data_IF_586624224577
#
_entry.id   IF_586624224577
#
_cell.length_a   1.000
_cell.length_b   1.000
_cell.length_c   1.000
_cell.angle_alpha   90.00
_cell.angle_beta   90.00
_cell.angle_gamma   90.00
#
_symmetry.space_group_name_H-M   'P 1'
#
loop_
_entity.id
_entity.type
_entity.pdbx_description
1 polymer ?
#
# COMPACT_ATOMS: atom_id res chain seq x y z
N UNK A 1 36.02 6.49 31.34
CA UNK A 1 35.67 6.18 30.42
C UNK A 1 35.73 4.73 30.25
N UNK A 2 34.11 3.99 29.69
CA UNK A 2 32.72 4.77 29.84
C UNK A 2 31.94 3.81 30.70
N UNK A 3 31.11 4.33 31.71
CA UNK A 3 30.04 3.48 31.89
C UNK A 3 29.15 3.27 31.01
N UNK A 4 28.74 2.36 29.82
CA UNK A 4 28.02 2.16 29.23
C UNK A 4 26.70 1.71 29.86
N UNK A 5 25.79 2.58 30.46
CA UNK A 5 24.46 2.14 30.99
C UNK A 5 23.42 2.61 30.00
N UNK A 6 22.95 2.02 29.17
CA UNK A 6 21.81 2.23 27.86
C UNK A 6 20.78 0.79 27.85
N UNK A 7 20.58 0.52 28.70
CA UNK A 7 19.22 -0.74 28.63
C UNK A 7 18.57 -0.12 29.34
N UNK A 8 17.58 0.42 27.93
CA UNK A 8 16.12 1.28 28.24
C UNK A 8 15.13 0.21 29.21
N UNK A 9 14.57 0.20 30.27
CA UNK A 9 13.78 -0.81 30.98
C UNK A 9 12.28 -0.25 30.29
N UNK A 10 12.49 -0.11 29.51
CA UNK A 10 10.97 -0.29 28.63
C UNK A 10 10.23 -1.62 27.96
N UNK A 11 9.48 -1.96 28.10
CA UNK A 11 8.47 -2.92 27.55
C UNK A 11 8.93 -2.91 25.90
N UNK A 12 9.19 -3.54 24.74
CA UNK A 12 9.13 -3.32 23.27
C UNK A 12 8.17 -3.24 22.98
N UNK A 13 6.60 -4.08 23.33
CA UNK A 13 5.32 -3.95 22.79
C UNK A 13 4.38 -2.98 23.42
N UNK A 14 4.17 -2.67 24.35
CA UNK A 14 3.59 -1.81 24.87
C UNK A 14 4.34 -0.19 25.51
N UNK A 15 5.75 -0.18 25.54
CA UNK A 15 6.52 1.05 25.99
C UNK A 15 6.01 1.06 27.71
N UNK A 16 5.40 0.16 28.81
CA UNK A 16 5.45 0.83 29.62
C UNK A 16 7.22 0.45 30.03
N UNK A 17 7.32 1.41 30.91
CA UNK A 17 8.74 1.64 31.97
C UNK A 17 8.64 0.31 32.93
N UNK A 18 8.48 -0.38 32.76
CA UNK A 18 8.44 -1.96 33.48
C UNK A 18 9.66 -2.94 33.88
N UNK A 19 9.69 -3.63 35.23
CA UNK A 19 10.45 -4.74 34.62
C UNK A 19 10.45 -5.80 33.72
N UNK A 20 11.39 -5.92 32.61
CA UNK A 20 11.26 -6.91 31.38
C UNK A 20 12.14 -7.78 31.73
N UNK A 21 11.65 -8.96 30.71
CA UNK A 21 12.25 -10.15 30.74
C UNK A 21 12.11 -10.75 29.44
N UNK A 22 13.35 -11.39 28.68
CA UNK A 22 13.50 -11.54 27.34
C UNK A 22 12.73 -12.79 26.66
N UNK A 23 11.99 -12.61 26.40
CA UNK A 23 11.01 -13.79 25.53
C UNK A 23 11.01 -13.50 24.20
N UNK A 24 10.99 -14.65 23.11
CA UNK A 24 10.92 -14.71 21.62
C UNK A 24 11.57 -13.53 21.07
N UNK A 25 12.76 -13.33 21.68
CA UNK A 25 13.79 -12.27 20.83
C UNK A 25 13.70 -11.11 21.44
N UNK A 26 12.46 -10.36 22.31
CA UNK A 26 12.07 -9.37 22.28
C UNK A 26 11.92 -9.26 24.09
N UNK A 27 12.19 -7.71 24.29
CA UNK A 27 12.47 -7.31 26.16
C UNK A 27 11.28 -6.92 26.34
N UNK A 28 10.31 -7.67 27.18
CA UNK A 28 8.88 -7.20 27.00
C UNK A 28 7.98 -7.56 28.85
N UNK A 29 7.06 -6.59 29.42
CA UNK A 29 6.96 -6.88 30.25
C UNK A 29 6.29 -8.19 30.52
N UNK A 30 5.77 -8.11 31.97
CA UNK A 30 5.09 -9.71 32.35
C UNK A 30 3.85 -9.62 31.78
N UNK A 31 3.27 -8.52 31.44
CA UNK A 31 1.84 -8.47 30.93
C UNK A 31 1.78 -9.05 29.46
N UNK A 32 2.53 -8.48 28.83
CA UNK A 32 3.11 -8.36 27.02
C UNK A 32 3.45 -10.00 27.20
N UNK A 33 4.30 -10.43 28.01
CA UNK A 33 5.09 -12.10 27.78
C UNK A 33 3.85 -12.84 28.22
N UNK A 34 3.02 -12.59 29.02
CA UNK A 34 1.93 -13.35 28.99
C UNK A 34 0.63 -13.32 28.03
N UNK A 35 0.76 -12.12 27.40
CA UNK A 35 0.09 -12.00 26.07
C UNK A 35 0.67 -13.16 24.95
N UNK A 36 1.75 -13.25 24.69
CA UNK A 36 2.58 -13.93 23.59
C UNK A 36 2.70 -14.97 23.90
N UNK A 37 2.77 -15.50 25.32
CA UNK A 37 2.12 -16.61 25.45
C UNK A 37 0.96 -17.51 25.53
N UNK A 38 -0.14 -16.83 25.88
CA UNK A 38 -1.66 -17.19 25.03
C UNK A 38 -1.82 -17.15 23.59
N UNK A 39 -0.87 -16.46 22.90
CA UNK A 39 -0.95 -16.28 21.69
C UNK A 39 -0.16 -17.28 20.79
N UNK A 40 0.81 -17.88 21.30
CA UNK A 40 1.75 -18.57 20.99
C UNK A 40 0.84 -20.63 21.30
N UNK A 41 0.80 -20.33 22.37
CA UNK A 41 -0.81 -21.59 22.86
C UNK A 41 -1.86 -21.22 21.97
N UNK A 42 -2.42 -20.08 21.77
CA UNK A 42 -3.62 -20.22 20.77
C UNK A 42 -3.79 -19.15 19.64
N UNK A 43 -3.46 -19.88 18.62
CA UNK A 43 -2.88 -18.73 17.61
C UNK A 43 -4.00 -17.67 17.09
N UNK A 44 -5.55 -18.71 17.21
CA UNK A 44 -6.76 -18.78 16.68
C UNK A 44 -7.59 -17.51 17.06
N UNK A 45 -6.91 -17.85 18.39
CA UNK A 45 -7.15 -16.01 19.12
C UNK A 45 -6.88 -15.11 18.01
N UNK A 46 -6.29 -14.37 17.44
CA UNK A 46 -5.77 -13.88 16.65
C UNK A 46 -6.62 -13.21 15.44
N UNK A 47 -7.50 -14.56 15.10
CA UNK A 47 -8.42 -14.17 13.78
C UNK A 47 -10.02 -14.18 14.68
N UNK A 48 -9.90 -14.07 16.01
CA UNK A 48 -11.29 -13.64 17.14
C UNK A 48 -11.23 -12.33 17.34
N UNK A 49 -9.94 -12.26 17.84
CA UNK A 49 -9.57 -10.47 17.82
C UNK A 49 -9.68 -9.22 16.94
N UNK A 50 -8.58 -9.93 16.02
CA UNK A 50 -8.46 -8.92 14.91
C UNK A 50 -10.09 -7.95 14.28
N UNK A 51 -10.71 -8.68 14.09
CA UNK A 51 -11.78 -7.80 14.08
C UNK A 51 -12.41 -7.01 14.89
N UNK A 52 -12.10 -7.43 16.09
CA UNK A 52 -12.18 -5.85 17.13
C UNK A 52 -11.55 -5.07 17.50
N UNK A 53 -10.62 -5.13 17.15
CA UNK A 53 -9.47 -4.26 16.84
C UNK A 53 -9.19 -3.66 15.51
N UNK A 54 -10.61 -4.08 14.03
CA UNK A 54 -10.90 -3.35 13.12
C UNK A 54 -11.38 -2.15 13.30
N UNK A 55 -12.65 -2.50 14.28
CA UNK A 55 -13.57 -2.15 13.96
C UNK A 55 -13.92 -0.32 14.77
N UNK A 56 -12.47 -0.35 15.67
CA UNK A 56 -12.48 0.75 16.88
C UNK A 56 -11.43 2.29 15.83
N UNK A 57 -11.94 2.02 14.57
CA UNK A 57 -11.78 3.34 13.85
C UNK A 57 -13.24 3.88 13.27
N UNK A 58 -14.48 2.96 13.48
CA UNK A 58 -15.86 3.51 13.30
C UNK A 58 -16.81 3.80 14.22
N UNK A 59 -16.18 4.37 15.93
CA UNK A 59 -16.90 5.76 16.18
C UNK A 59 -16.24 6.20 17.23
N UNK A 60 -16.19 7.42 17.26
CA UNK A 60 -16.38 8.56 18.24
C UNK A 60 -16.35 9.92 18.55
N UNK A 61 -17.14 10.79 18.60
CA UNK A 61 -17.20 12.28 18.81
C UNK A 61 -15.69 12.69 19.18
N UNK A 62 -15.59 13.82 18.77
CA UNK A 62 -14.92 14.52 19.42
C UNK A 62 -13.28 14.89 20.35
N UNK A 63 -12.72 14.20 19.99
CA UNK A 63 -11.13 14.28 20.06
C UNK A 63 -10.56 13.75 18.56
N UNK A 64 -10.38 14.92 18.07
CA UNK A 64 -9.28 15.00 17.07
C UNK A 64 -7.72 14.39 17.25
N UNK A 65 -7.80 12.86 16.93
CA UNK A 65 -6.56 12.07 16.46
C UNK A 65 -6.75 13.15 15.10
N UNK A 66 -5.57 13.50 14.66
CA UNK A 66 -5.12 13.34 13.30
C UNK A 66 -5.62 12.07 12.44
N UNK A 67 -6.24 11.99 11.12
CA UNK A 67 -6.16 11.39 10.19
C UNK A 67 -5.00 11.20 10.13
N UNK A 68 -4.37 10.18 9.98
CA UNK A 68 -3.16 9.61 9.32
C UNK A 68 -3.53 10.27 7.85
N UNK A 69 -3.19 11.30 7.38
CA UNK A 69 -3.13 11.33 6.28
C UNK A 69 -2.55 10.55 5.26
N UNK A 70 -2.89 9.60 4.74
CA UNK A 70 -2.11 8.85 3.67
C UNK A 70 -0.65 9.39 3.48
N UNK A 71 0.17 8.55 3.79
CA UNK A 71 1.25 9.55 3.99
C UNK A 71 2.10 9.70 2.48
N UNK A 72 1.93 11.01 2.45
CA UNK A 72 2.09 11.85 0.98
C UNK A 72 3.24 11.74 0.23
N UNK A 73 3.38 11.07 -0.72
CA UNK A 73 4.76 11.19 -1.47
C UNK A 73 5.07 12.75 -1.89
N UNK A 74 6.37 12.80 -1.62
CA UNK A 74 6.96 14.23 -2.52
C UNK A 74 6.36 14.64 -3.94
N UNK A 75 6.09 15.83 -4.23
CA UNK A 75 5.66 16.23 -5.77
C UNK A 75 6.82 15.65 -6.70
N UNK A 76 7.78 15.77 -6.03
CA UNK A 76 8.70 15.05 -7.44
C UNK A 76 9.47 13.51 -6.89
N UNK A 77 9.79 13.11 -7.19
CA UNK A 77 10.26 11.61 -6.83
C UNK A 77 11.31 11.10 -8.19
N UNK A 78 12.35 10.54 -7.82
CA UNK A 78 13.31 10.11 -8.99
C UNK A 78 12.94 8.88 -9.56
N UNK A 79 13.03 8.96 -10.75
CA UNK A 79 12.49 7.64 -11.24
C UNK A 79 13.78 7.37 -12.11
N UNK A 80 13.82 6.09 -11.88
CA UNK A 80 14.71 5.45 -12.81
C UNK A 80 14.01 4.56 -14.46
N UNK A 81 14.32 5.19 -15.54
CA UNK A 81 13.95 5.07 -16.91
C UNK A 81 14.52 3.57 -17.19
N UNK A 82 13.73 2.71 -18.03
CA UNK A 82 14.50 1.41 -18.86
C UNK A 82 13.71 1.30 -19.72
N UNK A 83 14.84 0.87 -20.71
CA UNK A 83 14.19 0.57 -22.38
C UNK A 83 13.81 -0.79 -22.23
N UNK A 84 12.54 -1.76 -22.90
CA UNK A 84 12.43 -3.01 -23.00
C UNK A 84 11.79 -2.87 -24.58
N UNK A 85 12.00 -4.20 -24.70
CA UNK A 85 11.01 -4.33 -26.31
C UNK A 85 10.32 -5.51 -25.94
N UNK A 86 8.77 -5.28 -26.69
CA UNK A 86 8.12 -6.51 -26.75
C UNK A 86 8.41 -7.92 -28.16
N UNK A 87 7.33 -8.46 -27.69
CA UNK A 87 7.21 -9.86 -29.06
C UNK A 87 7.03 -9.21 -30.36
N UNK A 88 7.03 -8.27 -30.71
CA UNK A 88 6.74 -7.38 -31.83
C UNK A 88 7.58 -6.49 -32.07
N UNK A 89 8.78 -6.20 -31.48
CA UNK A 89 10.10 -5.74 -31.51
C UNK A 89 9.35 -4.33 -31.43
N UNK A 90 8.36 -3.61 -30.94
CA UNK A 90 8.11 -2.72 -30.33
C UNK A 90 9.23 -2.03 -29.15
N UNK A 91 9.52 -0.81 -29.10
CA UNK A 91 10.15 -0.41 -28.01
C UNK A 91 9.22 0.72 -27.09
N UNK A 92 9.62 0.31 -25.47
CA UNK A 92 8.79 0.34 -24.65
C UNK A 92 9.75 1.04 -23.67
N UNK A 93 9.28 2.21 -22.79
CA UNK A 93 10.06 2.65 -21.95
C UNK A 93 9.14 2.78 -20.70
N UNK A 94 10.03 2.11 -19.57
CA UNK A 94 9.23 2.47 -18.31
C UNK A 94 9.60 2.91 -17.44
N UNK A 95 9.49 3.60 -17.06
CA UNK A 95 9.72 4.93 -15.50
C UNK A 95 8.97 4.55 -14.44
N UNK A 96 9.99 4.38 -13.26
CA UNK A 96 9.95 3.45 -11.90
C UNK A 96 10.54 4.55 -11.04
N UNK A 97 9.41 5.10 -10.64
CA UNK A 97 9.72 6.41 -9.53
C UNK A 97 9.79 5.37 -8.25
N UNK A 98 11.21 5.57 -7.40
CA UNK A 98 11.90 5.41 -6.36
C UNK A 98 11.78 6.35 -5.03
N UNK A 99 12.04 5.79 -3.58
CA UNK A 99 11.59 6.15 -2.97
C UNK A 99 12.98 5.46 -1.81
N UNK A 100 13.94 5.60 -1.38
CA UNK A 100 14.59 4.87 -0.78
C UNK A 100 15.44 3.45 -1.17
N UNK A 101 15.08 3.60 -2.74
CA UNK A 101 15.64 2.44 -3.61
C UNK A 101 14.57 1.16 -4.07
N UNK A 102 13.13 2.04 -3.17
CA UNK A 102 12.21 0.92 -3.36
C UNK A 102 11.32 1.65 -4.24
N UNK A 103 10.63 0.60 -4.93
CA UNK A 103 9.82 1.10 -5.98
C UNK A 103 8.25 1.34 -5.75
N UNK A 104 7.67 2.58 -5.86
CA UNK A 104 6.54 3.24 -5.88
C UNK A 104 5.38 3.63 -6.50
N UNK A 105 5.68 3.48 -8.01
CA UNK A 105 4.83 3.89 -8.74
C UNK A 105 5.73 3.96 -10.10
N UNK A 106 4.78 3.66 -11.30
CA UNK A 106 5.42 3.01 -12.44
C UNK A 106 4.74 3.58 -13.50
N UNK A 107 5.32 3.98 -14.61
CA UNK A 107 4.45 4.18 -16.02
C UNK A 107 4.69 3.45 -16.79
N UNK A 108 4.48 3.53 -18.34
CA UNK A 108 4.71 3.20 -19.41
C UNK A 108 4.56 3.98 -20.62
N UNK A 109 5.72 4.25 -21.43
CA UNK A 109 5.38 5.23 -22.74
C UNK A 109 6.01 4.38 -23.50
N UNK A 110 5.53 4.32 -25.07
CA UNK A 110 6.64 4.17 -26.25
C UNK A 110 6.41 5.22 -27.59
N UNK A 111 7.27 5.31 -27.77
CA UNK A 111 7.86 6.15 -28.96
C UNK A 111 6.68 6.72 -29.99
N UNK A 112 5.35 5.41 -30.34
CA UNK A 112 4.42 5.56 -31.30
C UNK A 112 3.54 6.58 -30.80
N UNK A 113 3.52 7.49 -31.18
CA UNK A 113 2.53 9.04 -30.58
C UNK A 113 0.94 8.78 -31.98
N UNK A 114 1.29 8.38 -32.89
CA UNK A 114 0.59 8.67 -33.89
C UNK A 114 -0.50 7.50 -35.06
N UNK A 115 -0.46 6.58 -34.18
CA UNK A 115 -0.84 5.23 -34.61
C UNK A 115 -2.01 4.50 -33.53
N UNK A 116 -3.38 5.01 -34.27
CA UNK A 116 -4.53 4.54 -33.59
C UNK A 116 -4.94 3.17 -32.76
N UNK A 117 -4.02 2.22 -33.41
CA UNK A 117 -3.99 0.63 -33.07
C UNK A 117 -3.27 0.91 -31.75
N UNK A 118 -2.10 1.37 -31.98
CA UNK A 118 -1.29 1.78 -30.44
C UNK A 118 -2.58 2.51 -29.19
N UNK A 119 -2.86 3.49 -29.70
CA UNK A 119 -3.83 4.56 -28.80
C UNK A 119 -4.71 3.06 -27.78
N UNK A 120 -5.21 2.31 -28.17
CA UNK A 120 -6.18 1.45 -27.80
C UNK A 120 -5.03 0.71 -26.80
N UNK A 121 -4.03 0.02 -26.86
CA UNK A 121 -3.07 -0.37 -26.31
C UNK A 121 -2.46 0.53 -25.54
N UNK A 122 -2.37 1.88 -25.72
CA UNK A 122 -2.21 2.64 -24.42
C UNK A 122 -2.60 2.78 -23.27
N UNK A 123 -4.35 2.49 -23.54
CA UNK A 123 -5.13 2.55 -22.88
C UNK A 123 -5.28 1.57 -21.61
N UNK A 124 -5.18 0.50 -22.18
CA UNK A 124 -4.75 -0.57 -21.05
C UNK A 124 -3.44 -1.13 -20.77
N UNK A 125 -2.46 -0.37 -21.19
CA UNK A 125 -0.83 -0.08 -20.33
C UNK A 125 -1.26 0.64 -19.35
N UNK A 126 -1.91 1.87 -19.83
CA UNK A 126 -1.85 2.82 -18.29
C UNK A 126 -2.72 2.41 -17.47
N UNK A 127 -3.47 1.40 -17.39
CA UNK A 127 -4.20 1.21 -16.13
C UNK A 127 -3.68 0.03 -15.61
N UNK A 128 -3.05 -0.59 -16.12
CA UNK A 128 -2.10 -1.44 -16.05
C UNK A 128 -1.16 -1.09 -14.78
N UNK A 129 -0.64 0.34 -15.57
CA UNK A 129 0.48 0.47 -14.56
C UNK A 129 -0.04 1.53 -13.54
N UNK A 130 -1.45 2.18 -13.49
CA UNK A 130 -2.02 2.75 -12.33
C UNK A 130 -2.20 2.09 -11.05
N UNK A 131 -3.06 0.64 -11.73
CA UNK A 131 -3.33 -0.36 -10.92
C UNK A 131 -2.24 -1.02 -10.00
N UNK A 132 -1.05 -1.11 -10.52
CA UNK A 132 0.18 -1.28 -9.90
C UNK A 132 0.98 -0.57 -9.15
N UNK A 133 0.98 0.69 -9.93
CA UNK A 133 1.05 2.18 -8.81
C UNK A 133 0.53 2.10 -7.74
N UNK A 134 -0.79 1.81 -7.59
CA UNK A 134 -1.82 1.88 -6.81
C UNK A 134 -1.28 0.48 -5.55
N UNK A 135 -1.15 -0.93 -5.84
CA UNK A 135 -0.37 -1.85 -5.38
C UNK A 135 1.09 -1.52 -4.64
N UNK A 136 1.92 -0.79 -5.36
CA UNK A 136 3.16 -0.39 -4.96
C UNK A 136 2.61 0.52 -3.61
N UNK A 137 2.05 1.61 -3.86
CA UNK A 137 1.78 2.59 -2.42
C UNK A 137 0.81 1.93 -1.27
N UNK A 138 0.07 0.91 -1.97
CA UNK A 138 -0.10 0.01 -0.42
C UNK A 138 0.46 -0.65 0.35
N UNK A 139 1.78 -1.20 -0.40
CA UNK A 139 2.70 -1.98 0.28
C UNK A 139 3.84 -1.16 1.12
N UNK A 140 4.31 -0.05 -0.12
CA UNK A 140 5.45 1.03 0.74
C UNK A 140 4.85 1.71 1.80
N UNK A 141 3.68 2.54 1.83
CA UNK A 141 3.18 3.58 2.41
C UNK A 141 1.57 3.19 3.52
N UNK A 142 1.51 2.00 3.42
CA UNK A 142 0.36 1.52 3.80
C UNK A 142 -0.41 2.34 3.47
N UNK A 143 -0.65 2.34 2.29
CA UNK A 143 -2.60 3.47 1.72
C UNK A 143 -3.02 2.44 1.42
N UNK A 144 -4.65 2.68 1.73
CA UNK A 144 -5.56 1.56 1.87
C UNK A 144 -6.05 1.67 0.51
N UNK A 145 -6.08 0.06 0.19
CA UNK A 145 -6.39 -0.31 -1.22
C UNK A 145 -7.98 -0.90 -1.02
N UNK A 146 -8.81 0.57 -1.84
CA UNK A 146 -10.07 0.11 -1.60
C UNK A 146 -10.78 0.12 -3.09
N UNK A 147 -11.80 -0.31 -3.25
CA UNK A 147 -12.55 -0.19 -4.54
C UNK A 147 -12.45 0.34 -5.24
N UNK A 148 -13.07 1.76 -4.53
CA UNK A 148 -13.37 2.78 -5.09
C UNK A 148 -11.96 4.01 -5.89
N UNK A 149 -10.50 3.52 -5.00
CA UNK A 149 -9.39 4.10 -5.31
C UNK A 149 -9.08 3.05 -6.60
N UNK A 150 -8.97 2.09 -6.93
CA UNK A 150 -9.10 1.38 -8.41
C UNK A 150 -10.00 1.54 -9.07
N UNK A 151 -11.34 1.76 -9.09
CA UNK A 151 -12.06 2.77 -9.88
C UNK A 151 -11.90 3.78 -10.25
N UNK A 152 -11.25 4.98 -9.10
CA UNK A 152 -10.72 6.18 -9.79
C UNK A 152 -9.44 5.77 -10.82
N UNK A 153 -8.59 5.57 -10.41
CA UNK A 153 -7.26 4.83 -11.61
C UNK A 153 -8.10 4.12 -12.47
N UNK A 154 -8.80 3.35 -12.62
CA UNK A 154 -9.33 2.40 -14.04
C UNK A 154 -10.15 3.75 -15.19
N UNK A 155 -10.73 4.40 -14.44
CA UNK A 155 -11.74 5.33 -14.80
C UNK A 155 -10.70 6.33 -15.69
N UNK A 156 -9.55 7.02 -14.57
CA UNK A 156 -8.37 8.10 -15.39
C UNK A 156 -7.74 7.37 -16.45
N UNK A 157 -7.55 5.80 -16.57
CA UNK A 157 -6.79 5.10 -17.54
C UNK A 157 -7.85 5.28 -19.16
N UNK A 158 -9.18 5.78 -18.82
CA UNK A 158 -9.76 5.21 -19.78
C UNK A 158 -9.73 6.93 -20.90
N UNK A 159 -9.36 6.30 -22.53
CA UNK A 159 -9.41 7.98 -23.53
C UNK A 159 -10.41 7.93 -24.27
N UNK A 160 -11.19 6.91 -24.29
CA UNK A 160 -12.31 6.69 -25.54
C UNK A 160 -13.05 6.00 -24.54
N UNK A 161 -14.40 6.23 -24.81
CA UNK A 161 -16.03 5.74 -24.62
C UNK A 161 -15.69 4.31 -25.16
N UNK A 162 -16.27 3.57 -24.18
CA UNK A 162 -16.55 2.22 -24.99
C UNK A 162 -15.15 1.10 -24.88
N UNK A 163 -13.77 2.50 -24.75
CA UNK A 163 -12.11 1.15 -24.51
C UNK A 163 -12.20 -0.02 -23.48
N UNK A 164 -11.55 -0.81 -23.25
CA UNK A 164 -11.34 -1.49 -21.42
C UNK A 164 -11.85 -0.83 -20.56
N UNK A 165 -11.20 0.01 -20.12
CA UNK A 165 -11.18 0.66 -18.58
C UNK A 165 -12.61 1.51 -18.41
N UNK A 166 -12.89 2.16 -19.70
CA UNK A 166 -14.52 2.41 -18.96
C UNK A 166 -15.43 1.16 -19.19
N UNK A 167 -14.98 0.50 -20.15
CA UNK A 167 -15.82 -0.87 -19.63
C UNK A 167 -16.04 -1.69 -18.15
N UNK A 168 -14.72 -1.63 -17.61
CA UNK A 168 -14.34 -2.50 -16.78
C UNK A 168 -14.67 -0.91 -15.29
N UNK A 169 -14.77 -0.04 -15.59
CA UNK A 169 -14.97 1.29 -14.48
C UNK A 169 -16.95 1.01 -14.72
N UNK A 170 -17.99 0.77 -15.75
CA UNK A 170 -19.04 0.68 -15.31
C UNK A 170 -19.58 -0.54 -15.18
N UNK A 171 -18.85 -1.94 -15.06
CA UNK A 171 -19.26 -3.27 -14.86
C UNK A 171 -19.13 -3.10 -13.18
N UNK A 172 -17.89 -2.75 -12.80
CA UNK A 172 -16.88 -2.49 -11.02
C UNK A 172 -18.18 -1.63 -10.40
N UNK A 173 -18.16 -0.22 -11.04
CA UNK A 173 -19.13 0.98 -10.37
C UNK A 173 -20.24 0.17 -9.37
N UNK A 174 -21.34 -0.71 -10.10
CA UNK A 174 -22.58 -1.08 -9.68
C UNK A 174 -22.12 -1.89 -8.53
N UNK A 175 -21.18 -2.59 -8.04
CA UNK A 175 -20.68 -3.12 -6.80
C UNK A 175 -20.16 -2.16 -5.51
N UNK A 176 -20.43 -0.72 -6.31
CA UNK A 176 -19.65 0.39 -5.16
C UNK A 176 -21.23 1.12 -4.70
N UNK A 177 -22.10 1.19 -5.97
CA UNK A 177 -23.63 1.63 -6.08
C UNK A 177 -24.45 0.62 -4.91
N UNK A 178 -24.55 -0.62 -5.27
CA UNK A 178 -25.23 -1.72 -4.71
C UNK A 178 -24.97 -1.90 -3.22
N UNK A 179 -24.26 -0.66 -2.39
CA UNK A 179 -23.85 -0.94 -0.81
C UNK A 179 -24.72 0.49 -0.15
#
# INVERSE_FOLDING_TARGET
MDVEKISSPCCQLCGAEEQTVREAGFQVCSSCCTLVETLKKHPSIIDKVLPYLRDETGRNNGTAVKRETDPELPEVLDGKRYRTVDRDQNKWYLSVSEVDGQPVEVFASTAFDRDHELQSRISNLTTITRLISLILRHIFLSEKLTLEKCLKQIQRSSRNKNDLPDMLYRVLSRYVEAT
#
